data_IF_152674859885
#
_entry.id   IF_152674859885
#
_cell.length_a   1.000
_cell.length_b   1.000
_cell.length_c   1.000
_cell.angle_alpha   90.00
_cell.angle_beta   90.00
_cell.angle_gamma   90.00
#
_symmetry.space_group_name_H-M   'P 1'
#
loop_
_entity.id
_entity.type
_entity.pdbx_description
1 polymer ?
#
# COMPACT_ATOMS: atom_id res chain seq x y z
N UNK A 1 -0.62 -9.71 -6.71
CA UNK A 1 0.34 -9.20 -7.27
C UNK A 1 1.89 -9.60 -7.48
N UNK A 2 2.52 -9.37 -8.09
CA UNK A 2 3.71 -9.41 -8.09
C UNK A 2 4.94 -7.75 -7.72
N UNK A 3 6.28 -8.24 -7.85
CA UNK A 3 7.14 -6.77 -7.36
C UNK A 3 7.34 -5.96 -8.40
N UNK A 4 6.94 -6.00 -9.43
CA UNK A 4 7.20 -5.14 -10.74
C UNK A 4 5.62 -4.29 -10.41
N UNK A 5 4.34 -4.90 -10.26
CA UNK A 5 3.36 -4.76 -10.41
C UNK A 5 2.98 -3.53 -9.33
N UNK A 6 3.97 -3.86 -7.99
CA UNK A 6 3.79 -3.01 -6.56
C UNK A 6 4.73 -1.81 -7.21
N UNK A 7 5.84 -2.06 -7.74
CA UNK A 7 7.05 -0.99 -8.13
C UNK A 7 6.06 0.01 -8.85
N UNK A 8 5.32 -0.37 -10.11
CA UNK A 8 4.43 0.45 -10.50
C UNK A 8 3.39 0.97 -10.32
N UNK A 9 2.54 0.57 -9.27
CA UNK A 9 1.72 1.23 -8.55
C UNK A 9 2.40 2.78 -7.92
N UNK A 10 3.50 2.36 -6.64
CA UNK A 10 4.44 3.02 -6.39
C UNK A 10 4.62 4.67 -6.90
N UNK A 11 5.16 4.31 -8.34
CA UNK A 11 5.95 5.17 -9.44
C UNK A 11 4.66 5.56 -9.25
N UNK A 12 3.51 5.47 -10.08
CA UNK A 12 2.57 6.15 -9.86
C UNK A 12 1.47 6.97 -9.27
N UNK A 13 1.64 6.46 -8.03
CA UNK A 13 1.30 7.28 -6.70
C UNK A 13 2.39 8.28 -6.17
N UNK A 14 3.67 8.47 -7.24
CA UNK A 14 4.32 9.71 -7.29
C UNK A 14 5.62 9.40 -5.84
N UNK A 15 5.49 8.29 -5.32
CA UNK A 15 6.94 8.08 -4.42
C UNK A 15 7.89 8.19 -5.30
N UNK A 16 9.26 8.44 -4.63
CA UNK A 16 10.36 8.67 -4.86
C UNK A 16 10.87 7.49 -5.10
N UNK A 17 12.46 7.13 -5.78
CA UNK A 17 12.95 5.80 -5.67
C UNK A 17 13.23 5.42 -4.82
N UNK A 18 13.51 6.00 -3.50
CA UNK A 18 14.35 5.58 -2.25
C UNK A 18 13.19 5.06 -1.39
N UNK A 19 11.70 5.81 -1.43
CA UNK A 19 10.67 5.12 -0.69
C UNK A 19 9.93 4.30 -1.20
N UNK A 20 10.20 3.84 -2.57
CA UNK A 20 9.76 2.63 -3.39
C UNK A 20 10.48 1.42 -3.01
N UNK A 21 11.75 1.58 -3.11
CA UNK A 21 13.54 0.83 -2.61
C UNK A 21 12.71 -0.05 -0.90
N UNK A 22 12.61 0.86 -0.26
CA UNK A 22 12.35 0.90 1.32
C UNK A 22 10.74 0.01 1.31
N UNK A 23 10.03 0.45 0.77
CA UNK A 23 8.42 -0.47 0.83
C UNK A 23 8.50 -1.99 0.03
N UNK A 24 9.47 -1.82 -1.24
CA UNK A 24 9.66 -3.15 -1.73
C UNK A 24 10.38 -4.08 -0.89
N UNK A 25 11.28 -3.78 0.05
CA UNK A 25 12.36 -4.06 0.89
C UNK A 25 11.53 -4.95 1.80
N UNK A 26 10.30 -4.74 2.47
CA UNK A 26 9.21 -4.90 3.28
C UNK A 26 8.60 -5.78 2.75
N UNK A 27 8.17 -5.70 1.45
CA UNK A 27 7.99 -6.69 0.78
C UNK A 27 8.16 -8.40 0.67
N UNK A 28 9.50 -7.83 0.04
CA UNK A 28 10.41 -9.20 0.06
C UNK A 28 10.75 -9.88 0.93
N UNK A 29 10.76 -9.32 2.58
CA UNK A 29 10.79 -10.02 3.64
C UNK A 29 10.14 -10.51 4.33
N UNK A 30 8.58 -9.72 4.10
CA UNK A 30 7.65 -10.23 4.85
C UNK A 30 6.61 -10.82 3.93
N UNK A 31 6.51 -10.87 2.64
CA UNK A 31 5.41 -11.19 1.51
C UNK A 31 4.82 -10.10 1.20
N UNK A 32 3.77 -10.05 0.41
CA UNK A 32 3.10 -9.24 -0.20
C UNK A 32 1.64 -8.60 0.76
N UNK A 33 1.50 -7.91 1.46
CA UNK A 33 0.01 -7.45 2.62
C UNK A 33 -0.39 -5.93 2.18
N UNK A 34 -0.88 -5.97 1.17
CA UNK A 34 -1.34 -4.38 0.81
C UNK A 34 -2.35 -3.51 1.80
N UNK A 35 -2.96 -4.13 2.86
CA UNK A 35 -3.61 -3.48 3.91
C UNK A 35 -2.20 -2.60 4.56
N UNK A 36 -1.43 -3.89 4.63
CA UNK A 36 -0.27 -2.98 5.70
C UNK A 36 0.53 -2.19 4.67
N UNK A 37 0.80 -2.16 3.06
CA UNK A 37 1.21 -1.56 2.42
C UNK A 37 0.87 -0.24 2.22
N UNK A 38 -0.91 0.48 2.16
CA UNK A 38 -1.50 1.23 2.18
C UNK A 38 -1.44 1.88 3.42
N UNK A 39 -1.29 1.61 4.80
CA UNK A 39 -1.50 1.61 6.09
C UNK A 39 0.02 2.42 6.13
N UNK A 40 1.18 2.25 5.54
CA UNK A 40 1.85 2.85 5.61
C UNK A 40 2.37 4.43 4.82
N UNK A 41 1.79 3.37 3.62
CA UNK A 41 1.47 4.85 2.53
C UNK A 41 0.82 6.13 2.79
N UNK A 42 -0.55 5.81 3.69
CA UNK A 42 -0.99 6.70 4.44
C UNK A 42 -0.46 7.70 5.71
N UNK A 43 0.31 6.49 6.48
CA UNK A 43 1.12 6.94 7.27
C UNK A 43 2.11 8.27 7.23
N UNK A 44 2.79 8.05 5.16
CA UNK A 44 3.72 8.73 4.42
C UNK A 44 2.84 9.94 4.02
N UNK A 45 1.85 10.32 4.64
CA UNK A 45 1.06 11.19 3.41
C UNK A 45 0.60 10.96 2.02
N UNK A 46 0.58 9.56 1.77
CA UNK A 46 0.29 9.44 0.12
C UNK A 46 -1.32 8.62 0.45
N UNK A 47 -2.33 8.59 -0.81
CA UNK A 47 -3.46 8.36 -0.73
C UNK A 47 -3.28 6.53 -0.60
N UNK A 48 -4.51 5.81 -0.25
CA UNK A 48 -3.78 4.94 -0.61
C UNK A 48 -4.10 3.92 -1.85
N UNK A 49 -3.01 3.03 -2.56
CA UNK A 49 -2.48 3.23 -4.10
C UNK A 49 -3.27 1.68 -4.37
N UNK A 50 -3.30 1.00 -3.44
CA UNK A 50 -4.07 -0.55 -3.87
C UNK A 50 -5.33 -0.33 -3.52
N UNK A 51 -6.57 -0.35 -4.59
CA UNK A 51 -8.13 -0.28 -4.41
C UNK A 51 -8.61 -2.20 -4.55
N UNK A 52 -7.43 -3.02 -3.64
CA UNK A 52 -7.75 -4.25 -3.44
C UNK A 52 -8.97 -3.96 -2.61
N UNK A 53 -9.44 -3.21 -1.54
CA UNK A 53 -9.76 -3.46 -0.45
C UNK A 53 -11.31 -2.55 -0.53
N UNK A 54 -11.77 -2.30 -1.77
CA UNK A 54 -13.48 -2.03 -2.00
C UNK A 54 -14.34 -2.79 -1.63
N UNK A 55 -13.86 -3.88 -1.31
CA UNK A 55 -14.78 -4.82 -1.28
C UNK A 55 -14.67 -5.44 -0.05
N UNK A 56 -14.11 -5.00 1.08
CA UNK A 56 -13.43 -5.04 2.85
C UNK A 56 -14.44 -3.75 3.09
N UNK A 57 -14.93 -2.55 2.97
CA UNK A 57 -15.51 -1.56 3.77
C UNK A 57 -17.02 -1.88 4.16
N UNK A 58 -17.20 -3.20 4.62
CA UNK A 58 -18.13 -3.49 5.88
C UNK A 58 -17.50 -3.24 7.05
N UNK A 59 -18.24 -2.36 7.91
CA UNK A 59 -17.86 -2.74 9.55
C UNK A 59 -16.36 -2.17 9.72
N UNK A 60 -16.99 -0.85 9.90
CA UNK A 60 -16.22 -0.11 11.77
C UNK A 60 -16.59 1.44 11.60
N UNK A 61 -17.75 1.61 11.16
CA UNK A 61 -18.93 2.42 12.03
C UNK A 61 -19.94 2.46 12.47
N UNK A 62 -19.53 1.91 13.78
CA UNK A 62 -20.74 1.70 15.07
C UNK A 62 -19.69 2.42 16.20
N UNK A 63 -19.72 3.55 16.47
CA UNK A 63 -20.19 4.81 17.71
C UNK A 63 -21.25 5.05 17.67
N UNK A 64 -22.60 4.84 17.92
CA UNK A 64 -24.03 4.90 18.15
C UNK A 64 -24.70 4.31 19.05
#
# INVERSE_FOLDING_TARGET
MTLEEIEFELEMAGLSREQQIKLLSSVKRGGYDAKVLDQKLRLMGFPPVFSIYDDDEEDSNKKG
#
